data_IF_559085827595
#
_entry.id   IF_559085827595
#
_cell.length_a   1.000
_cell.length_b   1.000
_cell.length_c   1.000
_cell.angle_alpha   90.00
_cell.angle_beta   90.00
_cell.angle_gamma   90.00
#
_symmetry.space_group_name_H-M   'P 1'
#
loop_
_entity.id
_entity.type
_entity.pdbx_description
1 polymer ?
#
# COMPACT_ATOMS: atom_id res chain seq x y z
N UNK A 1 -1.33 -20.35 11.93
CA UNK A 1 -0.68 -19.70 10.78
C UNK A 1 -1.08 -19.72 9.39
N UNK A 2 -1.73 -18.76 9.02
CA UNK A 2 -3.11 -19.04 7.45
C UNK A 2 -1.54 -18.23 6.62
N UNK A 3 -1.65 -18.73 5.47
CA UNK A 3 -1.22 -19.11 3.83
C UNK A 3 -2.13 -17.92 3.36
N UNK A 4 -1.31 -17.16 3.17
CA UNK A 4 -1.93 -16.10 2.22
C UNK A 4 -1.60 -15.89 0.54
N UNK A 5 -2.28 -15.34 -0.53
CA UNK A 5 -2.19 -15.26 -1.67
C UNK A 5 -0.83 -13.37 -1.86
N UNK A 6 -0.13 -13.61 -2.01
CA UNK A 6 0.59 -12.68 -2.79
C UNK A 6 0.10 -11.61 -4.01
N UNK A 7 -0.71 -11.87 -4.36
CA UNK A 7 -1.84 -11.43 -5.64
C UNK A 7 -3.62 -10.98 -5.33
N UNK A 8 -3.61 -11.19 -4.43
CA UNK A 8 -4.96 -10.91 -3.93
C UNK A 8 -5.59 -11.32 -2.83
N UNK A 9 -4.25 -11.16 -1.54
CA UNK A 9 -4.27 -11.29 0.01
C UNK A 9 -5.46 -12.07 0.94
N UNK A 10 -6.20 -13.32 -0.69
CA UNK A 10 -6.73 -14.13 0.30
C UNK A 10 -6.07 -15.38 1.50
N UNK A 11 -6.80 -15.81 2.09
CA UNK A 11 -5.84 -16.78 3.43
C UNK A 11 -6.65 -18.32 3.30
N UNK A 12 -5.52 -18.88 3.42
CA UNK A 12 -6.21 -20.71 3.28
C UNK A 12 -5.28 -20.96 4.56
N UNK A 13 -5.89 -22.40 5.15
CA UNK A 13 -5.22 -23.25 5.86
C UNK A 13 -3.99 -23.93 6.20
N UNK A 14 -4.02 -23.96 4.43
CA UNK A 14 -3.14 -24.94 4.24
C UNK A 14 -2.36 -24.26 2.49
N UNK A 15 -1.15 -24.84 2.64
CA UNK A 15 -0.19 -23.97 1.58
C UNK A 15 -0.82 -24.59 0.35
N UNK A 16 -1.55 -25.79 0.27
CA UNK A 16 -1.79 -26.90 -0.93
C UNK A 16 -3.06 -26.21 -1.52
N UNK A 17 -4.18 -25.61 -0.46
CA UNK A 17 -5.05 -24.51 -0.57
C UNK A 17 -4.70 -23.03 -1.71
N UNK A 18 -3.61 -22.85 -0.78
CA UNK A 18 -2.98 -21.39 -1.27
C UNK A 18 -2.66 -21.77 -3.16
N UNK A 19 -1.78 -22.82 -3.37
CA UNK A 19 -1.42 -23.33 -4.43
C UNK A 19 -2.49 -23.64 -6.09
N UNK A 20 -3.60 -24.42 -5.11
CA UNK A 20 -4.52 -24.33 -5.90
C UNK A 20 -5.41 -23.37 -6.39
N UNK A 21 -5.70 -22.15 -5.37
CA UNK A 21 -6.18 -21.28 -5.95
C UNK A 21 -5.10 -20.17 -6.36
N UNK A 22 -4.07 -19.88 -6.65
CA UNK A 22 -3.27 -19.57 -7.87
C UNK A 22 -3.46 -20.14 -9.32
N UNK A 23 -3.76 -21.42 -9.62
CA UNK A 23 -3.87 -22.44 -10.20
C UNK A 23 -4.96 -21.94 -11.00
N UNK A 24 -6.61 -21.75 -10.38
CA UNK A 24 -8.00 -21.44 -10.58
C UNK A 24 -7.58 -20.05 -10.76
N UNK A 25 -7.44 -19.34 -10.11
CA UNK A 25 -7.84 -17.77 -10.29
C UNK A 25 -6.73 -16.86 -10.82
N UNK A 26 -5.12 -17.16 -11.20
CA UNK A 26 -4.57 -16.33 -11.48
C UNK A 26 -3.79 -17.19 -13.12
N UNK A 27 -3.83 -18.05 -13.37
CA UNK A 27 -3.58 -19.22 -14.73
C UNK A 27 -3.54 -18.24 -15.39
N UNK A 28 -4.54 -17.68 -15.66
CA UNK A 28 -4.38 -16.01 -16.89
C UNK A 28 -3.27 -15.48 -16.72
N UNK A 29 -2.41 -14.72 -15.92
CA UNK A 29 -1.52 -14.79 -15.64
C UNK A 29 -0.11 -15.58 -16.00
N UNK A 30 -0.40 -16.36 -16.00
CA UNK A 30 0.91 -17.45 -15.98
C UNK A 30 1.56 -17.25 -17.38
N UNK A 31 2.79 -17.12 -17.47
CA UNK A 31 3.60 -16.86 -18.55
C UNK A 31 4.32 -18.15 -18.99
N UNK A 32 4.77 -18.33 -20.33
CA UNK A 32 5.85 -19.31 -20.45
C UNK A 32 7.38 -19.07 -20.49
N UNK A 33 8.40 -19.96 -20.48
CA UNK A 33 9.46 -19.39 -20.01
C UNK A 33 10.47 -18.94 -21.17
N UNK A 34 9.39 -19.32 -22.34
CA UNK A 34 10.02 -18.05 -23.19
C UNK A 34 9.77 -17.01 -23.77
N UNK A 35 8.74 -16.53 -23.20
CA UNK A 35 8.58 -14.87 -22.91
C UNK A 35 8.78 -14.58 -21.57
N UNK A 36 9.41 -15.24 -20.63
CA UNK A 36 10.12 -14.61 -19.74
C UNK A 36 11.04 -13.50 -19.78
N UNK A 37 12.04 -14.61 -20.43
CA UNK A 37 13.60 -13.88 -20.86
C UNK A 37 14.31 -14.31 -19.58
N UNK A 38 14.87 -13.04 -19.14
CA UNK A 38 15.98 -12.77 -17.88
C UNK A 38 15.20 -12.90 -16.55
N UNK A 39 13.46 -12.24 -16.42
CA UNK A 39 12.95 -12.07 -15.79
C UNK A 39 12.00 -13.66 -14.97
N UNK A 40 11.87 -13.55 -13.63
CA UNK A 40 11.42 -14.45 -12.78
C UNK A 40 9.63 -14.48 -12.49
N UNK A 41 8.85 -15.52 -12.51
CA UNK A 41 7.44 -15.22 -11.98
C UNK A 41 7.40 -16.22 -10.88
N UNK A 42 6.37 -15.76 -10.09
CA UNK A 42 6.02 -16.37 -8.81
C UNK A 42 4.68 -17.35 -9.55
N UNK A 43 4.96 -18.83 -8.95
CA UNK A 43 4.21 -19.74 -8.73
C UNK A 43 2.49 -19.98 -8.65
N UNK A 44 2.77 -18.45 -7.67
CA UNK A 44 1.25 -18.71 -6.80
C UNK A 44 0.19 -17.51 -7.52
N UNK A 45 0.64 -16.04 -7.85
CA UNK A 45 -0.13 -15.77 -8.16
C UNK A 45 0.46 -15.12 -9.61
N UNK A 46 1.27 -15.58 -10.43
CA UNK A 46 2.24 -15.70 -11.81
C UNK A 46 2.77 -14.19 -12.00
N UNK A 47 2.85 -13.40 -10.93
CA UNK A 47 3.31 -11.95 -11.28
C UNK A 47 4.79 -12.26 -11.36
N UNK A 48 5.68 -11.53 -12.46
CA UNK A 48 6.80 -11.31 -13.19
C UNK A 48 7.43 -10.44 -12.59
N UNK A 49 8.66 -10.63 -12.20
CA UNK A 49 9.37 -10.22 -11.06
C UNK A 49 10.92 -9.61 -11.89
N UNK A 50 11.72 -9.02 -11.93
CA UNK A 50 13.17 -8.90 -12.59
C UNK A 50 14.15 -9.82 -12.30
N UNK A 51 14.32 -9.85 -11.05
CA UNK A 51 15.31 -10.91 -10.08
C UNK A 51 14.86 -12.18 -9.23
N UNK A 52 15.29 -12.77 -8.98
CA UNK A 52 14.84 -13.94 -7.83
C UNK A 52 15.29 -13.33 -6.53
N UNK A 53 15.55 -12.26 -6.16
CA UNK A 53 15.52 -11.93 -4.78
C UNK A 53 14.42 -10.97 -4.98
N UNK A 54 14.17 -10.31 -5.46
CA UNK A 54 12.67 -9.93 -5.22
C UNK A 54 11.39 -10.77 -5.03
N UNK A 55 11.65 -11.79 -6.33
CA UNK A 55 10.56 -13.20 -5.77
C UNK A 55 10.57 -14.03 -4.41
N UNK A 56 11.87 -14.25 -3.79
CA UNK A 56 12.07 -14.37 -2.70
C UNK A 56 11.24 -13.24 -1.60
N UNK A 57 11.47 -12.16 -1.77
CA UNK A 57 11.22 -11.56 -1.18
C UNK A 57 9.12 -11.41 -1.02
N UNK A 58 8.69 -11.51 -2.16
CA UNK A 58 7.22 -11.72 -2.42
C UNK A 58 6.61 -12.63 -2.06
N UNK A 59 7.28 -13.79 -2.25
CA UNK A 59 6.65 -15.29 -1.60
C UNK A 59 6.84 -15.11 -0.11
N UNK A 60 7.90 -14.30 0.50
CA UNK A 60 8.20 -13.92 2.05
C UNK A 60 7.17 -13.15 2.50
N UNK A 61 5.84 -12.94 1.56
CA UNK A 61 4.93 -12.05 1.98
C UNK A 61 4.17 -11.93 2.97
N UNK A 62 4.23 -13.16 4.05
CA UNK A 62 3.84 -13.73 5.28
C UNK A 62 4.73 -13.04 6.00
N UNK A 63 5.77 -12.30 5.60
CA UNK A 63 6.61 -11.44 7.47
C UNK A 63 6.25 -9.93 6.55
N UNK A 64 5.64 -9.08 6.00
CA UNK A 64 5.75 -8.06 5.84
C UNK A 64 4.83 -7.37 7.29
N UNK A 65 5.84 -7.63 8.07
CA UNK A 65 5.56 -7.17 9.70
C UNK A 65 5.09 -5.55 9.92
N UNK A 66 5.76 -5.18 9.25
CA UNK A 66 5.64 -3.70 9.01
C UNK A 66 4.79 -2.94 8.20
N UNK A 67 3.57 -2.46 9.17
CA UNK A 67 2.53 -1.87 8.42
C UNK A 67 2.14 -0.43 8.88
N UNK A 68 1.76 0.12 8.06
CA UNK A 68 1.71 1.55 8.27
C UNK A 68 0.27 2.00 9.08
N UNK A 69 0.71 2.64 10.49
CA UNK A 69 -0.05 2.93 11.04
C UNK A 69 -1.65 3.74 10.70
N UNK A 70 -1.46 4.47 9.81
CA UNK A 70 -1.78 5.89 9.37
C UNK A 70 -2.67 5.35 7.75
N UNK A 71 -2.30 4.86 7.40
CA UNK A 71 -3.00 4.62 5.88
C UNK A 71 -2.99 2.81 5.61
N UNK A 72 -2.55 1.90 6.52
CA UNK A 72 -2.36 0.72 6.71
C UNK A 72 -1.37 0.11 5.21
N UNK A 73 -0.76 0.75 4.58
CA UNK A 73 -0.15 0.22 3.78
C UNK A 73 1.29 -1.01 4.08
N UNK A 74 1.73 -1.83 3.69
CA UNK A 74 2.26 -3.06 4.33
C UNK A 74 3.98 -3.23 3.81
N UNK A 75 5.29 -2.73 4.13
CA UNK A 75 6.32 -2.96 3.94
C UNK A 75 7.30 -4.30 4.78
N UNK A 76 8.28 -4.42 3.93
CA UNK A 76 9.02 -5.13 3.47
C UNK A 76 10.23 -5.46 5.30
N UNK A 77 10.57 -3.87 5.94
CA UNK A 77 11.09 -3.46 7.09
C UNK A 77 10.72 -2.45 7.56
N UNK A 78 11.14 -2.18 8.76
CA UNK A 78 10.88 -1.03 9.24
C UNK A 78 11.26 0.38 8.94
N UNK A 79 12.47 0.21 7.88
CA UNK A 79 13.31 0.99 7.39
C UNK A 79 12.44 1.71 6.58
N UNK A 80 11.95 0.99 5.68
CA UNK A 80 10.26 1.09 4.34
C UNK A 80 9.90 1.64 5.31
N UNK A 81 8.59 1.27 5.99
CA UNK A 81 7.73 1.74 6.73
C UNK A 81 7.92 3.00 7.23
N UNK A 82 9.38 3.50 8.18
CA UNK A 82 9.21 4.60 8.20
C UNK A 82 9.84 5.34 7.38
N UNK A 83 10.20 5.33 6.61
CA UNK A 83 10.60 6.29 5.33
C UNK A 83 9.53 6.77 4.87
N UNK A 84 8.72 5.62 4.12
CA UNK A 84 7.30 5.99 3.82
C UNK A 84 6.30 6.91 4.61
N UNK A 85 6.28 7.00 6.41
CA UNK A 85 5.40 7.37 6.93
C UNK A 85 6.45 8.82 7.26
N UNK A 86 7.43 9.05 6.61
CA UNK A 86 8.52 10.25 7.04
C UNK A 86 7.98 11.19 5.46
N UNK A 87 7.55 10.38 4.53
CA UNK A 87 7.94 11.13 3.53
C UNK A 87 6.49 11.55 3.11
N UNK A 88 5.21 10.39 3.25
CA UNK A 88 3.89 10.57 3.39
C UNK A 88 2.73 11.18 4.33
N UNK A 89 3.58 10.96 5.55
CA UNK A 89 2.76 11.39 6.71
C UNK A 89 3.56 11.89 7.76
N UNK A 90 4.90 12.38 7.55
CA UNK A 90 5.29 12.82 8.30
C UNK A 90 5.09 14.50 8.39
N UNK A 91 6.06 15.03 9.01
CA UNK A 91 5.41 16.55 9.56
C UNK A 91 6.15 17.55 8.38
N UNK A 92 7.30 16.86 7.52
CA UNK A 92 7.95 17.60 6.51
C UNK A 92 7.83 16.46 5.36
N UNK A 93 6.43 15.95 5.42
CA UNK A 93 6.20 15.28 4.02
C UNK A 93 6.13 16.07 3.12
N UNK A 94 6.89 15.99 1.60
CA UNK A 94 6.47 17.01 0.69
C UNK A 94 5.24 16.46 0.12
N UNK A 95 4.08 17.36 0.23
CA UNK A 95 2.70 17.04 -0.05
C UNK A 95 2.59 16.67 -1.96
N UNK A 96 2.01 15.57 -1.08
CA UNK A 96 2.11 14.22 -1.94
C UNK A 96 1.97 13.98 -3.44
N UNK A 97 3.09 13.40 -4.22
CA UNK A 97 3.37 13.51 -5.68
C UNK A 97 2.79 12.28 -5.70
N UNK A 98 2.54 11.21 -5.06
CA UNK A 98 2.20 9.72 -5.48
C UNK A 98 1.15 8.81 -4.49
N UNK A 99 0.76 9.33 -3.64
CA UNK A 99 -1.02 9.32 -2.86
C UNK A 99 -1.86 10.23 -3.45
N UNK A 100 -2.65 9.43 -4.56
CA UNK A 100 -4.00 10.76 -4.52
C UNK A 100 -5.11 10.41 -4.09
N UNK A 101 -5.03 10.36 -2.69
CA UNK A 101 -5.62 9.57 -1.53
C UNK A 101 -5.92 10.68 -0.33
N UNK A 102 -7.48 11.04 -0.45
CA UNK A 102 -7.78 12.00 0.43
C UNK A 102 -7.10 11.32 2.20
N UNK A 103 -6.64 11.60 2.94
CA UNK A 103 -6.40 11.34 4.60
C UNK A 103 -7.38 11.09 5.41
N UNK A 104 -8.62 12.00 4.97
CA UNK A 104 -9.49 12.23 5.94
C UNK A 104 -11.12 11.44 5.28
N UNK A 105 -11.41 11.11 3.94
CA UNK A 105 -12.53 10.08 3.56
C UNK A 105 -11.71 8.48 2.65
N UNK A 106 -10.57 8.72 2.71
CA UNK A 106 -9.53 7.52 2.00
C UNK A 106 -10.11 7.39 0.62
N UNK A 107 -11.06 8.35 -0.06
CA UNK A 107 -10.81 8.75 -1.82
C UNK A 107 -10.22 9.03 -2.57
N UNK A 108 -9.65 8.33 -3.35
CA UNK A 108 -8.43 8.16 -4.92
C UNK A 108 -8.95 9.18 -5.83
N UNK A 109 -8.28 10.32 -6.08
CA UNK A 109 -8.04 10.74 -7.27
C UNK A 109 -7.31 11.16 -8.19
N UNK A 110 -7.66 10.89 -9.33
CA UNK A 110 -6.77 11.53 -10.50
C UNK A 110 -5.32 12.23 -11.11
N UNK A 111 -5.42 12.89 -9.63
CA UNK A 111 -4.53 14.10 -9.71
C UNK A 111 -4.29 15.37 -8.42
N UNK A 112 -3.12 15.49 -8.39
CA UNK A 112 -2.95 16.54 -7.15
C UNK A 112 -3.88 17.53 -7.53
N UNK A 113 -4.05 17.99 -7.94
CA UNK A 113 -5.30 19.74 -8.39
C UNK A 113 -7.09 18.89 -7.97
N UNK A 114 -7.51 17.59 -8.10
CA UNK A 114 -8.37 17.14 -7.81
C UNK A 114 -8.64 16.77 -6.26
N UNK A 115 -7.15 16.24 -5.84
CA UNK A 115 -7.46 15.89 -4.45
C UNK A 115 -7.31 17.52 -3.72
N UNK A 116 -6.44 18.20 -3.95
CA UNK A 116 -6.61 20.18 -3.44
C UNK A 116 -8.13 19.99 -3.37
N UNK A 117 -8.58 20.35 -4.58
CA UNK A 117 -10.26 21.18 -5.13
C UNK A 117 -10.75 20.10 -4.15
N UNK A 118 -10.75 18.37 -3.50
CA UNK A 118 -11.64 17.56 -2.83
C UNK A 118 -11.74 18.38 -1.63
N UNK A 119 -10.26 18.65 -1.01
CA UNK A 119 -9.96 18.97 0.44
C UNK A 119 -10.70 20.26 0.62
N UNK A 120 -10.22 21.08 -0.24
CA UNK A 120 -11.03 22.22 -0.28
C UNK A 120 -12.63 22.65 0.17
N UNK A 121 -13.31 21.36 -1.04
CA UNK A 121 -14.52 21.24 -1.22
C UNK A 121 -15.49 21.06 -0.07
N UNK A 122 -14.90 20.16 0.32
CA UNK A 122 -15.29 18.85 1.48
C UNK A 122 -14.38 18.92 2.74
N UNK A 123 -13.59 19.19 3.15
CA UNK A 123 -13.19 19.20 4.55
C UNK A 123 -13.07 20.62 5.13
N UNK A 124 -12.77 21.60 4.59
CA UNK A 124 -12.29 22.83 4.71
C UNK A 124 -13.55 23.35 5.25
N UNK A 125 -14.87 23.33 4.66
CA UNK A 125 -16.04 24.16 5.57
C UNK A 125 -16.25 23.17 7.09
N UNK A 126 -15.56 22.06 6.78
CA UNK A 126 -16.03 21.19 8.76
C UNK A 126 -14.69 21.33 9.38
N UNK A 127 -13.61 22.20 9.28
CA UNK A 127 -12.41 22.49 9.77
C UNK A 127 -12.93 22.70 11.19
N UNK A 128 -11.76 21.63 11.59
CA UNK A 128 -11.92 21.78 13.55
C UNK A 128 -11.47 22.98 14.05
N UNK A 129 -11.82 23.36 15.02
CA UNK A 129 -10.97 24.60 15.76
C UNK A 129 -9.83 23.87 16.30
N UNK A 130 -8.90 24.93 16.06
CA UNK A 130 -7.16 24.37 16.57
C UNK A 130 -7.18 24.07 17.83
N UNK A 131 -6.74 22.93 18.18
CA UNK A 131 -6.88 22.34 19.11
C UNK A 131 -5.27 22.16 20.14
N UNK A 132 -5.05 23.22 21.14
CA UNK A 132 -3.78 23.35 21.35
C UNK A 132 -3.15 22.37 22.07
N UNK A 133 -3.70 21.20 22.50
CA UNK A 133 -3.55 19.35 22.68
C UNK A 133 -2.66 19.01 21.18
N UNK A 134 -3.21 19.66 20.20
CA UNK A 134 -3.08 18.33 19.15
C UNK A 134 -2.48 19.82 17.61
N UNK A 135 -1.47 20.62 17.77
CA UNK A 135 -1.43 21.75 17.46
C UNK A 135 -1.14 21.45 15.75
N UNK A 136 -0.49 20.50 15.47
CA UNK A 136 -0.25 20.39 13.65
C UNK A 136 -1.71 19.54 13.01
N UNK A 137 -1.75 20.41 11.94
CA UNK A 137 -3.55 20.26 10.86
C UNK A 137 -2.66 19.74 9.84
N UNK A 138 -3.60 19.25 9.41
CA UNK A 138 -3.61 18.37 7.85
C UNK A 138 -3.78 19.15 6.61
N UNK A 139 -3.20 19.81 5.42
CA UNK A 139 -3.24 20.76 4.92
C UNK A 139 -4.56 20.06 3.74
N UNK A 140 -4.67 18.16 3.79
CA UNK A 140 -5.49 17.88 3.16
C UNK A 140 -7.06 17.59 4.29
N UNK A 141 -7.12 16.92 5.03
CA UNK A 141 -8.28 16.67 5.94
C UNK A 141 -8.61 17.96 6.77
N UNK A 142 -7.61 18.95 7.51
CA UNK A 142 -7.65 19.59 7.85
C UNK A 142 -7.96 19.48 9.85
N UNK A 143 -7.76 18.41 9.74
CA UNK A 143 -7.34 17.21 11.10
C UNK A 143 -6.46 18.12 11.68
N UNK A 144 -6.64 18.04 13.13
CA UNK A 144 -5.82 18.26 14.39
C UNK A 144 -5.19 16.63 14.64
N UNK A 145 -3.57 16.95 14.46
CA UNK A 145 -2.73 15.43 15.29
C UNK A 145 -2.07 15.65 15.52
N UNK A 146 -1.86 14.78 16.81
CA UNK A 146 -0.11 14.63 17.31
C UNK A 146 0.87 13.83 17.27
N UNK A 147 2.21 14.33 16.93
CA UNK A 147 3.37 14.05 16.16
C UNK A 147 3.53 12.07 16.56
#
# INVERSE_FOLDING_TARGET
KAFRCCGCWRSFETQAELYEHGQVEHISKKLPKEKLGSKVQCDICYKTLHRTQQLLLHRSKDKFEYRCKTCGETFINRVRVSTHYRTIHGPNATVCGTTRICCGCAENFPSPEALSTHSEAVHLPNRPPPNPERPFVCDICYSNYQN
#
